data_IF_324991371920
#
_entry.id   IF_324991371920
#
_cell.length_a   1.000
_cell.length_b   1.000
_cell.length_c   1.000
_cell.angle_alpha   90.00
_cell.angle_beta   90.00
_cell.angle_gamma   90.00
#
_symmetry.space_group_name_H-M   'P 1'
#
loop_
_entity.id
_entity.type
_entity.pdbx_description
1 polymer ?
#
# COMPACT_ATOMS: atom_id res chain seq x y z
N UNK A 1 -4.95 -14.14 22.52
CA UNK A 1 -5.36 -13.49 21.27
C UNK A 1 -6.15 -12.41 21.71
N UNK A 2 -7.91 -12.92 22.52
CA UNK A 2 -9.15 -11.80 22.26
C UNK A 2 -8.36 -10.76 22.80
N UNK A 3 -7.32 -10.58 24.05
CA UNK A 3 -6.70 -9.43 24.83
C UNK A 3 -6.04 -8.52 23.42
N UNK A 4 -5.10 -9.16 23.06
CA UNK A 4 -4.24 -9.11 21.98
C UNK A 4 -5.02 -8.23 20.75
N UNK A 5 -6.05 -8.74 20.36
CA UNK A 5 -7.42 -7.78 19.32
C UNK A 5 -7.93 -6.85 19.28
N UNK A 6 -8.13 -7.07 21.26
CA UNK A 6 -8.89 -5.73 21.66
C UNK A 6 -7.69 -4.53 22.06
N UNK A 7 -6.90 -4.82 22.51
CA UNK A 7 -5.62 -3.86 22.86
C UNK A 7 -5.65 -3.26 21.34
N UNK A 8 -5.03 -4.04 20.30
CA UNK A 8 -5.34 -3.50 18.94
C UNK A 8 -6.35 -2.71 18.26
N UNK A 9 -7.51 -3.10 18.58
CA UNK A 9 -8.64 -2.34 18.27
C UNK A 9 -8.56 -1.14 18.94
N UNK A 10 -8.47 -1.21 20.25
CA UNK A 10 -8.28 0.20 21.27
C UNK A 10 -7.44 1.45 20.75
N UNK A 11 -6.20 1.01 20.37
CA UNK A 11 -5.21 1.66 19.48
C UNK A 11 -5.31 2.23 18.40
N UNK A 12 -6.29 1.88 17.46
CA UNK A 12 -6.81 1.84 16.33
C UNK A 12 -7.69 3.40 16.25
N UNK A 13 -8.24 3.12 17.19
CA UNK A 13 -9.13 4.46 17.78
C UNK A 13 -8.46 5.73 17.37
N UNK A 14 -7.61 5.93 18.20
CA UNK A 14 -6.79 7.29 18.49
C UNK A 14 -5.82 7.67 17.67
N UNK A 15 -5.24 6.20 16.48
CA UNK A 15 -4.56 6.52 15.28
C UNK A 15 -5.74 7.06 14.30
N UNK A 16 -6.66 6.51 14.29
CA UNK A 16 -7.66 6.32 13.43
C UNK A 16 -8.04 8.46 13.91
N UNK A 17 -8.28 8.74 14.71
CA UNK A 17 -8.97 10.01 14.66
C UNK A 17 -7.67 10.86 14.64
N UNK A 18 -6.13 10.96 14.88
CA UNK A 18 -5.25 11.32 14.71
C UNK A 18 -5.31 11.67 13.18
N UNK A 19 -5.26 10.80 12.53
CA UNK A 19 -5.39 10.88 10.87
C UNK A 19 -6.57 11.47 10.41
N UNK A 20 -7.88 10.95 11.03
CA UNK A 20 -9.38 12.21 10.37
C UNK A 20 -8.98 13.56 10.57
N UNK A 21 -8.46 13.74 11.93
CA UNK A 21 -8.57 15.19 12.35
C UNK A 21 -7.16 15.75 11.11
N UNK A 22 -5.94 15.02 10.93
CA UNK A 22 -4.86 15.55 10.17
C UNK A 22 -5.73 16.06 8.93
N UNK A 23 -6.28 15.01 8.25
CA UNK A 23 -6.87 15.32 6.88
C UNK A 23 -7.95 16.19 6.64
N UNK A 24 -8.53 16.09 7.89
CA UNK A 24 -9.97 17.41 8.07
C UNK A 24 -9.23 18.65 8.43
N UNK A 25 -8.12 18.90 8.91
CA UNK A 25 -7.67 20.16 8.54
C UNK A 25 -6.23 20.17 7.58
N UNK A 26 -6.04 19.85 6.82
CA UNK A 26 -4.93 20.11 5.56
C UNK A 26 -6.21 20.09 4.71
N UNK A 27 -7.31 19.50 4.25
CA UNK A 27 -8.44 19.97 3.30
C UNK A 27 -9.00 21.26 3.35
N UNK A 28 -8.97 22.34 4.58
CA UNK A 28 -10.08 23.12 5.12
C UNK A 28 -8.42 24.12 4.81
N UNK A 29 -7.29 24.06 4.97
CA UNK A 29 -6.22 24.34 4.95
C UNK A 29 -5.53 24.89 3.70
N UNK A 30 -6.05 23.67 2.68
CA UNK A 30 -5.25 23.87 1.30
C UNK A 30 -6.35 25.26 0.75
N UNK A 31 -5.41 26.23 -0.33
CA UNK A 31 -5.87 27.32 -0.59
C UNK A 31 -6.97 26.71 -1.43
N UNK A 32 -7.76 27.73 -1.55
CA UNK A 32 -9.31 27.20 -2.31
C UNK A 32 -10.35 27.05 -1.73
N UNK A 33 -11.16 27.80 -1.89
CA UNK A 33 -12.68 27.34 -1.67
C UNK A 33 -13.14 25.97 -1.99
N UNK A 34 -13.87 24.96 -1.60
CA UNK A 34 -14.23 24.05 -1.97
C UNK A 34 -15.39 24.06 -2.65
N UNK A 35 -16.29 24.62 -2.56
CA UNK A 35 -17.38 25.23 -3.58
C UNK A 35 -17.23 26.40 -4.73
N UNK A 36 -15.90 26.71 -4.85
CA UNK A 36 -15.53 26.87 -5.29
C UNK A 36 -15.01 26.43 -7.09
N UNK A 37 -14.04 25.11 -5.82
CA UNK A 37 -13.48 23.81 -6.96
C UNK A 37 -14.31 23.21 -7.19
N UNK A 38 -15.37 22.95 -6.70
CA UNK A 38 -16.83 21.90 -7.15
C UNK A 38 -17.43 23.01 -8.32
N UNK A 39 -17.89 23.99 -8.49
CA UNK A 39 -18.64 24.97 -9.54
C UNK A 39 -17.72 25.00 -10.22
N UNK A 40 -16.62 25.51 -10.19
CA UNK A 40 -15.67 25.60 -10.94
C UNK A 40 -15.33 27.72 -11.38
N UNK A 41 -14.49 28.24 -11.66
CA UNK A 41 -14.10 29.67 -11.50
C UNK A 41 -15.35 30.57 -12.13
N UNK A 42 -15.64 30.29 -12.60
CA UNK A 42 -17.57 30.74 -13.75
C UNK A 42 -18.38 30.64 -12.56
N UNK A 43 -18.58 30.29 -11.69
CA UNK A 43 -19.68 30.24 -10.87
C UNK A 43 -20.53 31.40 -10.33
N UNK A 44 -21.70 31.57 -10.41
CA UNK A 44 -22.26 33.01 -9.50
C UNK A 44 -21.99 32.65 -8.28
N UNK A 45 -21.46 34.32 -7.56
CA UNK A 45 -21.48 34.15 -6.28
C UNK A 45 -22.87 33.52 -5.76
N UNK A 46 -23.89 33.39 -6.08
CA UNK A 46 -25.25 32.72 -5.33
C UNK A 46 -25.24 31.24 -5.73
N UNK A 47 -24.76 30.88 -6.61
CA UNK A 47 -24.59 29.21 -6.94
C UNK A 47 -23.32 28.73 -5.72
N UNK A 48 -22.86 29.70 -5.20
CA UNK A 48 -21.42 29.30 -5.09
C UNK A 48 -21.82 29.37 -3.00
N UNK A 49 -22.90 30.46 -2.70
CA UNK A 49 -22.74 30.60 -1.43
C UNK A 49 -23.73 29.21 -1.12
N UNK A 50 -25.00 29.25 -1.91
CA UNK A 50 -25.80 27.77 -1.87
C UNK A 50 -25.18 26.31 -1.68
N UNK A 51 -23.81 26.33 -2.43
CA UNK A 51 -23.00 25.36 -2.47
C UNK A 51 -22.89 25.21 -1.10
N UNK A 52 -22.17 25.78 -0.66
CA UNK A 52 -21.08 26.55 0.93
C UNK A 52 -22.20 25.95 2.17
N UNK A 53 -23.27 26.69 1.94
CA UNK A 53 -24.62 25.96 2.81
C UNK A 53 -24.83 24.66 3.03
N UNK A 54 -25.21 24.29 1.59
CA UNK A 54 -25.33 22.33 1.13
C UNK A 54 -24.08 21.86 2.03
N UNK A 55 -22.97 22.33 1.94
CA UNK A 55 -21.88 21.69 2.24
C UNK A 55 -21.44 21.60 3.76
N UNK A 56 -22.12 22.26 4.68
CA UNK A 56 -22.05 23.10 6.09
C UNK A 56 -20.59 23.77 6.23
N UNK A 57 -19.99 24.50 5.14
CA UNK A 57 -18.94 25.36 5.33
C UNK A 57 -19.31 26.49 6.11
N UNK A 58 -20.47 26.87 6.16
CA UNK A 58 -21.11 28.37 7.01
C UNK A 58 -20.85 27.89 8.15
N UNK A 59 -20.71 26.90 9.16
CA UNK A 59 -20.65 26.82 10.39
C UNK A 59 -19.48 27.39 11.04
N UNK A 60 -19.04 27.34 12.35
CA UNK A 60 -17.58 27.19 12.85
C UNK A 60 -16.95 25.55 12.54
N UNK A 61 -16.01 26.03 12.50
CA UNK A 61 -14.94 24.96 11.87
C UNK A 61 -14.83 23.36 12.84
N UNK A 62 -14.94 23.84 14.41
CA UNK A 62 -15.29 22.89 14.95
C UNK A 62 -16.69 22.18 14.73
N UNK A 63 -17.95 22.42 15.11
CA UNK A 63 -19.12 21.83 14.38
C UNK A 63 -19.11 21.50 13.10
N UNK A 64 -17.77 21.75 11.85
CA UNK A 64 -17.81 20.87 10.76
C UNK A 64 -17.14 19.30 11.15
N UNK A 65 -16.30 20.04 12.08
CA UNK A 65 -15.27 18.60 12.44
C UNK A 65 -16.38 17.63 13.15
N UNK A 66 -17.46 17.93 14.49
CA UNK A 66 -18.21 17.07 14.81
C UNK A 66 -19.01 16.44 14.00
N UNK A 67 -19.61 17.32 13.12
CA UNK A 67 -20.57 16.78 11.96
C UNK A 67 -19.86 15.50 10.84
N UNK A 68 -18.44 15.80 10.37
CA UNK A 68 -17.67 14.79 9.51
C UNK A 68 -17.21 13.71 10.85
N UNK A 69 -17.05 13.89 11.99
CA UNK A 69 -17.18 12.53 12.83
C UNK A 69 -18.69 11.79 12.91
N UNK A 70 -20.23 12.54 12.94
CA UNK A 70 -20.80 12.10 13.00
C UNK A 70 -21.00 11.17 11.89
N UNK A 71 -20.65 11.51 10.69
CA UNK A 71 -21.45 11.10 9.47
C UNK A 71 -20.45 9.46 9.05
N UNK A 72 -19.35 10.03 9.38
CA UNK A 72 -18.31 8.90 9.39
C UNK A 72 -18.90 7.53 10.62
N UNK A 73 -19.16 7.88 11.80
CA UNK A 73 -19.63 7.02 12.89
C UNK A 73 -20.80 6.49 12.43
N UNK A 74 -21.54 6.76 11.14
CA UNK A 74 -23.01 6.26 10.77
C UNK A 74 -22.41 5.70 9.66
N UNK A 75 -21.47 5.65 8.99
CA UNK A 75 -20.95 4.85 7.96
C UNK A 75 -20.98 5.42 6.82
N UNK A 76 -21.27 6.89 6.67
CA UNK A 76 -21.64 7.84 5.84
C UNK A 76 -20.65 8.53 5.03
N UNK A 77 -19.27 8.00 4.25
CA UNK A 77 -18.74 8.85 3.47
C UNK A 77 -18.58 9.87 2.49
N UNK A 78 -19.99 10.04 2.34
CA UNK A 78 -20.29 11.16 1.30
C UNK A 78 -19.96 10.89 -0.04
N UNK A 79 -20.00 12.46 -0.32
CA UNK A 79 -19.88 12.18 -1.86
C UNK A 79 -19.02 12.87 -2.65
N UNK A 80 -18.35 11.84 -3.59
CA UNK A 80 -16.51 12.91 -4.34
C UNK A 80 -17.11 14.44 -4.68
N UNK A 81 -16.29 15.22 -4.35
CA UNK A 81 -16.68 16.76 -5.04
C UNK A 81 -16.37 16.58 -6.15
N UNK A 82 -15.44 15.54 -6.74
CA UNK A 82 -15.41 15.74 -8.49
C UNK A 82 -16.31 14.83 -9.45
N UNK A 83 -16.41 13.99 -8.82
CA UNK A 83 -17.32 12.67 -9.32
C UNK A 83 -18.92 12.76 -8.69
N UNK A 84 -19.03 13.40 -7.96
CA UNK A 84 -20.50 13.42 -7.72
C UNK A 84 -21.41 12.16 -7.22
N UNK A 85 -20.23 10.87 -7.06
CA UNK A 85 -20.79 9.77 -6.56
C UNK A 85 -20.68 9.42 -5.43
N UNK A 86 -21.11 8.36 -4.58
CA UNK A 86 -21.21 7.90 -3.40
C UNK A 86 -19.05 7.55 -3.25
N UNK A 87 -18.94 8.02 -2.16
CA UNK A 87 -17.30 7.55 -1.92
C UNK A 87 -17.45 6.08 -2.05
N UNK A 88 -18.48 5.27 -1.06
CA UNK A 88 -17.92 4.05 -0.81
C UNK A 88 -18.37 3.56 -2.20
N UNK A 89 -19.13 3.27 -3.12
CA UNK A 89 -19.32 3.17 -4.19
C UNK A 89 -17.56 3.38 -5.10
N UNK A 90 -16.80 3.98 -4.97
CA UNK A 90 -15.73 4.23 -5.52
C UNK A 90 -14.41 3.61 -4.37
N UNK A 91 -14.17 3.26 -3.60
CA UNK A 91 -13.94 2.40 -2.50
C UNK A 91 -13.79 1.09 -3.43
N UNK A 92 -15.30 0.61 -2.94
CA UNK A 92 -15.70 -0.37 -3.28
C UNK A 92 -15.10 -1.07 -4.85
N UNK A 93 -15.12 -0.39 -5.50
CA UNK A 93 -14.46 -0.46 -6.90
C UNK A 93 -13.18 -0.74 -7.41
N UNK A 94 -12.40 0.27 -6.49
CA UNK A 94 -11.22 0.04 -6.58
C UNK A 94 -10.08 -1.18 -5.67
N UNK A 95 -10.88 -1.13 -4.36
CA UNK A 95 -10.58 -2.25 -3.50
C UNK A 95 -10.04 -3.13 -3.49
N UNK A 96 -10.51 -3.93 -4.58
CA UNK A 96 -10.64 -5.74 -4.77
C UNK A 96 -8.85 -5.24 -5.73
N UNK A 97 -8.91 -3.81 -6.80
CA UNK A 97 -7.76 -4.19 -7.28
C UNK A 97 -6.34 -3.90 -6.61
N UNK A 98 -6.59 -3.32 -5.37
CA UNK A 98 -5.43 -3.17 -4.72
C UNK A 98 -4.92 -4.12 -3.70
N UNK A 99 -6.20 -4.76 -3.56
CA UNK A 99 -6.00 -6.19 -2.74
C UNK A 99 -5.24 -7.09 -3.32
N UNK A 100 -5.98 -7.25 -5.02
CA UNK A 100 -5.21 -8.59 -5.62
C UNK A 100 -3.66 -7.71 -6.27
N UNK A 101 -3.30 -6.66 -6.54
CA UNK A 101 -2.33 -6.05 -6.17
C UNK A 101 -1.33 -6.30 -5.07
N UNK A 102 -1.76 -6.03 -3.97
CA UNK A 102 -0.73 -6.12 -2.78
C UNK A 102 -0.65 -7.10 -2.80
N UNK A 103 -1.84 -8.45 -2.71
CA UNK A 103 -1.32 -9.97 -2.49
C UNK A 103 -0.54 -10.58 -3.57
N UNK A 104 -0.58 -10.05 -4.62
CA UNK A 104 0.70 -10.18 -6.03
C UNK A 104 2.30 -9.69 -5.37
N UNK A 105 2.31 -9.18 -4.95
CA UNK A 105 3.37 -8.57 -4.85
C UNK A 105 4.00 -9.11 -3.65
N UNK A 106 3.15 -9.37 -2.59
CA UNK A 106 3.47 -9.96 -1.15
C UNK A 106 3.83 -11.31 -1.69
N UNK A 107 3.43 -12.19 -3.02
CA UNK A 107 3.41 -13.40 -3.24
C UNK A 107 4.88 -13.24 -3.71
N UNK A 108 5.22 -12.09 -4.81
CA UNK A 108 6.35 -12.13 -5.42
C UNK A 108 7.79 -12.31 -4.35
N UNK A 109 7.49 -11.55 -3.27
CA UNK A 109 8.59 -11.02 -2.35
C UNK A 109 8.96 -12.33 -1.73
N UNK A 110 7.81 -13.40 -1.33
CA UNK A 110 7.73 -14.50 -0.51
C UNK A 110 8.55 -15.80 -1.11
N UNK A 111 7.72 -15.50 -2.40
CA UNK A 111 8.48 -16.63 -3.30
C UNK A 111 10.00 -16.35 -3.86
N UNK A 112 10.60 -15.19 -3.99
CA UNK A 112 11.73 -14.72 -4.01
C UNK A 112 12.84 -14.67 -2.88
N UNK A 113 11.84 -13.71 -2.04
CA UNK A 113 13.12 -13.51 -0.69
C UNK A 113 13.51 -14.42 0.06
N UNK A 114 12.25 -15.44 0.52
CA UNK A 114 12.60 -16.98 1.23
C UNK A 114 13.75 -17.47 0.92
N UNK A 115 13.60 -18.15 -0.07
CA UNK A 115 14.79 -18.77 -0.93
C UNK A 115 16.02 -17.80 -0.77
N UNK A 116 15.93 -16.71 -1.12
CA UNK A 116 17.27 -16.16 -1.03
C UNK A 116 17.40 -15.61 0.20
N UNK A 117 16.81 -15.91 1.29
CA UNK A 117 17.59 -15.28 2.63
C UNK A 117 17.51 -17.08 3.32
N UNK A 118 17.34 -17.87 2.49
CA UNK A 118 17.49 -19.36 3.25
C UNK A 118 19.09 -19.09 2.59
N UNK A 119 19.29 -19.63 1.66
CA UNK A 119 20.60 -19.75 0.84
C UNK A 119 21.23 -18.86 1.30
N UNK A 120 21.26 -17.38 1.76
CA UNK A 120 22.35 -16.89 2.00
C UNK A 120 22.76 -17.48 3.33
N UNK A 121 21.85 -17.34 4.38
CA UNK A 121 22.08 -17.76 5.68
C UNK A 121 22.84 -18.95 5.93
N UNK A 122 22.40 -19.83 5.08
CA UNK A 122 23.28 -21.25 4.85
C UNK A 122 24.96 -21.19 4.59
N UNK A 123 24.67 -20.48 3.69
CA UNK A 123 26.27 -20.14 3.05
C UNK A 123 26.86 -18.62 3.38
N UNK A 124 26.31 -18.89 4.72
CA UNK A 124 27.30 -17.72 5.64
C UNK A 124 28.64 -17.23 5.48
N UNK A 125 28.61 -15.83 5.17
CA UNK A 125 30.55 -15.56 5.01
C UNK A 125 31.04 -16.26 3.74
N UNK A 126 30.09 -16.38 2.64
CA UNK A 126 30.11 -16.98 0.96
C UNK A 126 30.24 -15.68 0.43
N UNK A 127 30.23 -16.02 -1.06
CA UNK A 127 30.38 -15.23 -2.24
C UNK A 127 29.19 -14.65 -2.39
N UNK A 128 27.93 -15.60 -2.11
CA UNK A 128 26.52 -15.58 -2.02
C UNK A 128 25.87 -15.10 -1.60
N UNK A 129 26.69 -14.91 0.04
CA UNK A 129 26.10 -14.02 0.76
C UNK A 129 26.14 -12.80 0.94
N UNK A 130 27.70 -12.40 0.37
CA UNK A 130 28.09 -11.03 -0.12
C UNK A 130 27.47 -10.40 -1.16
N UNK A 131 27.25 -11.04 -2.03
CA UNK A 131 25.88 -10.76 -3.67
C UNK A 131 25.10 -10.36 -2.54
N UNK A 132 24.05 -11.63 -1.93
CA UNK A 132 22.94 -11.53 -1.80
C UNK A 132 22.76 -10.39 -0.83
N UNK A 133 23.39 -9.45 0.32
CA UNK A 133 23.56 -8.42 0.98
C UNK A 133 23.38 -7.49 0.38
N UNK A 134 24.55 -7.57 -0.88
CA UNK A 134 24.56 -6.09 -1.17
C UNK A 134 23.51 -5.56 -1.94
N UNK A 135 22.94 -6.94 -3.02
CA UNK A 135 21.65 -6.68 -3.71
C UNK A 135 20.46 -6.63 -3.10
N UNK A 136 20.39 -7.04 -1.77
CA UNK A 136 19.13 -6.72 -1.04
C UNK A 136 19.03 -5.11 -0.36
N UNK A 137 20.27 -4.78 0.41
CA UNK A 137 20.63 -3.04 0.57
C UNK A 137 20.61 -2.62 -1.03
N UNK A 138 20.72 -2.41 -2.03
CA UNK A 138 20.52 -1.55 -3.08
C UNK A 138 18.96 -1.96 -3.09
N UNK A 139 18.17 -2.95 -3.32
CA UNK A 139 16.86 -3.21 -3.33
C UNK A 139 16.11 -2.14 -2.49
N UNK A 140 16.30 -2.44 -1.18
CA UNK A 140 15.82 -1.77 -0.04
C UNK A 140 16.22 0.14 -0.17
N UNK A 141 17.37 0.41 -0.61
CA UNK A 141 17.58 1.91 -0.82
C UNK A 141 17.45 2.08 -2.01
N UNK A 142 16.99 1.78 -2.87
CA UNK A 142 16.20 1.95 -4.08
C UNK A 142 15.03 2.76 -4.22
N UNK A 143 14.66 3.64 -4.55
CA UNK A 143 13.20 4.68 -4.41
C UNK A 143 12.12 3.52 -5.21
N UNK A 144 11.12 3.77 -4.69
CA UNK A 144 10.07 2.63 -5.14
C UNK A 144 9.72 3.07 -6.57
N UNK A 145 9.32 4.29 -6.58
CA UNK A 145 8.47 4.89 -7.93
C UNK A 145 9.98 5.09 -9.49
N UNK A 146 11.22 5.26 -8.67
CA UNK A 146 12.21 5.57 -9.42
C UNK A 146 12.28 3.96 -10.36
N UNK A 147 12.01 2.65 -9.54
CA UNK A 147 12.46 1.52 -10.27
C UNK A 147 10.87 1.06 -10.91
N UNK A 148 9.74 1.84 -10.74
CA UNK A 148 8.39 1.72 -10.96
C UNK A 148 8.84 2.43 -12.71
N UNK A 149 9.35 3.36 -12.87
CA UNK A 149 9.29 4.19 -13.77
C UNK A 149 9.99 3.94 -15.14
N UNK A 150 11.51 3.07 -14.24
CA UNK A 150 12.57 2.31 -15.28
C UNK A 150 11.94 0.94 -15.86
N UNK A 151 10.73 -0.07 -14.82
CA UNK A 151 10.52 -0.77 -15.81
C UNK A 151 9.09 -0.46 -16.47
N UNK A 152 8.54 0.37 -16.01
CA UNK A 152 7.66 1.04 -16.91
C UNK A 152 8.52 1.13 -18.53
N UNK A 153 8.83 1.89 -18.41
CA UNK A 153 10.09 2.53 -19.64
C UNK A 153 10.48 1.37 -20.69
N UNK A 154 11.22 0.37 -19.88
CA UNK A 154 11.91 -0.55 -20.67
C UNK A 154 10.32 -1.97 -21.23
N UNK A 155 9.75 -2.21 -20.19
CA UNK A 155 8.51 -3.26 -20.61
C UNK A 155 7.55 -3.38 -21.12
N UNK A 156 7.01 -1.78 -20.82
CA UNK A 156 5.91 -1.38 -21.04
C UNK A 156 5.80 -0.48 -22.51
N UNK A 157 6.89 0.52 -22.63
CA UNK A 157 7.11 1.40 -23.68
C UNK A 157 8.03 0.91 -24.96
N UNK A 158 9.08 0.26 -24.34
CA UNK A 158 10.28 0.00 -25.23
C UNK A 158 10.03 -1.27 -26.03
N UNK A 159 9.41 -2.00 -25.12
CA UNK A 159 9.07 -3.95 -25.49
C UNK A 159 7.91 -3.88 -25.71
N UNK A 160 6.85 -3.04 -25.36
CA UNK A 160 5.38 -3.28 -25.43
C UNK A 160 4.76 -4.59 -24.60
N UNK A 161 5.43 -5.18 -23.98
CA UNK A 161 4.93 -6.58 -23.14
C UNK A 161 4.17 -6.52 -22.51
N UNK A 162 3.76 -5.35 -21.86
CA UNK A 162 2.74 -5.04 -20.71
C UNK A 162 2.18 -3.32 -21.10
N UNK A 163 0.87 -3.41 -20.61
CA UNK A 163 0.50 -1.92 -20.21
C UNK A 163 0.81 -1.21 -19.33
N UNK A 164 1.05 -0.07 -19.81
CA UNK A 164 1.73 1.21 -19.13
C UNK A 164 0.72 1.42 -17.64
N UNK A 165 -0.78 1.74 -18.25
CA UNK A 165 -1.70 2.33 -17.24
C UNK A 165 -3.02 1.40 -17.45
N UNK A 166 -4.11 1.27 -16.45
CA UNK A 166 -5.08 0.34 -16.92
C UNK A 166 -5.59 -0.81 -15.66
N UNK A 167 -5.94 -1.55 -15.92
CA UNK A 167 -6.83 -2.45 -15.33
C UNK A 167 -7.75 -3.51 -16.17
N UNK A 168 -8.07 -4.39 -15.60
CA UNK A 168 -8.89 -5.49 -16.77
C UNK A 168 -9.73 -6.55 -15.52
N UNK A 169 -10.89 -6.54 -15.36
CA UNK A 169 -11.74 -7.14 -14.67
C UNK A 169 -11.15 -8.86 -14.00
N UNK A 170 -11.59 -9.15 -12.77
CA UNK A 170 -10.98 -10.54 -12.63
C UNK A 170 -11.79 -11.51 -13.88
N UNK A 171 -13.00 -11.38 -14.11
CA UNK A 171 -13.96 -12.11 -15.33
C UNK A 171 -12.79 -12.14 -16.61
N UNK A 172 -11.46 -11.46 -16.81
CA UNK A 172 -10.85 -11.44 -17.66
C UNK A 172 -9.22 -11.95 -17.23
N UNK A 173 -9.48 -13.31 -16.70
CA UNK A 173 -7.64 -13.61 -16.50
C UNK A 173 -6.50 -13.17 -16.96
N UNK A 174 -6.89 -13.49 -18.19
CA UNK A 174 -5.49 -13.34 -18.93
C UNK A 174 -5.40 -11.64 -19.08
N UNK A 175 -5.88 -10.74 -19.61
CA UNK A 175 -5.97 -9.38 -19.68
C UNK A 175 -5.54 -9.36 -18.31
N UNK A 176 -6.30 -9.19 -17.17
CA UNK A 176 -5.95 -8.62 -15.34
C UNK A 176 -4.41 -8.90 -15.87
N UNK A 177 -4.09 -10.50 -15.98
CA UNK A 177 -2.48 -10.87 -15.37
C UNK A 177 -1.78 -9.81 -16.18
N UNK A 178 -1.45 -9.36 -17.31
CA UNK A 178 -1.32 -8.74 -18.14
C UNK A 178 -0.99 -7.09 -17.69
N UNK A 179 -2.12 -6.73 -17.35
CA UNK A 179 -2.26 -5.41 -15.98
C UNK A 179 -1.41 -5.43 -14.72
N UNK A 180 -1.41 -6.64 -14.23
CA UNK A 180 -0.69 -6.97 -13.05
C UNK A 180 0.40 -7.20 -12.61
N UNK A 181 1.24 -8.15 -13.47
CA UNK A 181 2.50 -8.54 -13.89
C UNK A 181 3.45 -7.51 -13.67
N UNK A 182 3.91 -6.45 -14.36
CA UNK A 182 4.69 -5.27 -14.19
C UNK A 182 4.54 -4.68 -12.89
N UNK A 183 3.34 -4.02 -12.37
CA UNK A 183 2.97 -3.67 -11.16
C UNK A 183 3.85 -4.35 -10.09
N UNK A 184 3.11 -5.51 -9.76
CA UNK A 184 3.44 -6.21 -8.52
C UNK A 184 4.60 -6.93 -8.71
N UNK A 185 5.70 -7.31 -9.88
CA UNK A 185 6.71 -7.43 -10.02
C UNK A 185 7.50 -5.99 -9.21
N UNK A 186 7.34 -4.86 -9.76
CA UNK A 186 7.57 -3.59 -9.13
C UNK A 186 7.91 -3.53 -7.72
N UNK A 187 6.48 -3.95 -7.14
CA UNK A 187 6.43 -3.91 -5.84
C UNK A 187 7.07 -4.83 -5.04
N UNK A 188 6.52 -6.32 -5.46
CA UNK A 188 7.45 -7.28 -5.21
C UNK A 188 8.44 -7.21 -4.88
N UNK A 189 9.43 -6.88 -6.33
CA UNK A 189 11.02 -6.91 -5.89
C UNK A 189 11.69 -5.61 -4.46
N UNK A 190 10.99 -5.14 -4.16
CA UNK A 190 11.27 -4.35 -3.14
C UNK A 190 10.56 -5.13 -1.64
N UNK A 191 9.45 -5.97 -1.80
CA UNK A 191 9.52 -6.60 -0.58
C UNK A 191 10.22 -7.90 -0.95
N UNK A 192 10.54 -8.27 -1.57
CA UNK A 192 11.53 -9.46 -1.68
C UNK A 192 13.15 -9.05 -0.89
N UNK A 193 13.48 -7.80 -1.04
CA UNK A 193 14.82 -6.82 -0.26
C UNK A 193 14.22 -7.46 1.29
N UNK A 194 13.32 -6.63 1.53
CA UNK A 194 12.86 -7.00 2.95
C UNK A 194 13.05 -8.42 3.37
N UNK A 195 12.38 -9.21 2.74
CA UNK A 195 11.77 -10.77 3.22
C UNK A 195 13.38 -11.59 3.21
N UNK A 196 13.85 -11.39 1.94
CA UNK A 196 15.44 -11.71 2.24
C UNK A 196 16.44 -11.34 3.11
N UNK A 197 16.25 -10.18 3.78
CA UNK A 197 17.13 -9.93 5.07
C UNK A 197 16.50 -10.40 6.12
N UNK A 198 15.13 -9.99 6.38
CA UNK A 198 14.90 -10.69 7.59
C UNK A 198 14.43 -12.42 7.86
N UNK A 199 14.47 -12.97 7.25
CA UNK A 199 14.44 -14.37 6.77
C UNK A 199 15.96 -14.92 7.29
N UNK A 200 16.93 -14.16 5.91
CA UNK A 200 18.05 -14.65 6.82
C UNK A 200 18.56 -14.08 8.40
N UNK A 201 17.96 -13.04 8.84
CA UNK A 201 18.31 -12.73 10.38
C UNK A 201 18.02 -14.10 11.05
N UNK A 202 16.45 -14.04 10.46
CA UNK A 202 15.93 -15.44 11.58
C UNK A 202 16.49 -16.52 11.33
N UNK A 203 16.63 -17.23 10.26
CA UNK A 203 17.42 -18.43 10.09
C UNK A 203 18.78 -18.35 10.54
N UNK A 204 19.90 -17.23 10.67
CA UNK A 204 21.31 -17.36 11.33
C UNK A 204 20.48 -17.20 12.54
N UNK A 205 19.93 -17.14 13.76
CA UNK A 205 19.38 -17.42 14.65
C UNK A 205 19.06 -18.72 14.83
N UNK A 206 18.21 -19.35 13.79
CA UNK A 206 18.03 -20.68 14.37
C UNK A 206 18.73 -21.56 13.92
N UNK A 207 20.18 -21.27 13.07
CA UNK A 207 21.11 -22.70 12.69
C UNK A 207 21.72 -22.67 14.21
N UNK A 208 21.78 -21.44 15.16
CA UNK A 208 22.38 -21.63 16.18
C UNK A 208 22.24 -22.64 17.08
N UNK A 209 20.64 -22.93 17.02
CA UNK A 209 19.86 -23.91 17.58
C UNK A 209 20.49 -25.36 18.25
N UNK A 210 20.42 -25.58 19.74
CA UNK A 210 20.26 -26.78 19.97
C UNK A 210 19.89 -27.94 19.60
N UNK A 211 18.65 -27.84 18.52
CA UNK A 211 17.51 -29.15 18.06
C UNK A 211 18.37 -28.97 16.57
N UNK A 212 19.02 -28.05 15.91
CA UNK A 212 19.57 -28.03 14.69
C UNK A 212 20.53 -28.79 14.82
N UNK A 213 21.81 -28.46 16.01
CA UNK A 213 23.32 -29.37 16.39
C UNK A 213 23.09 -30.78 16.43
N UNK A 214 21.81 -30.90 17.15
CA UNK A 214 21.15 -32.52 17.32
C UNK A 214 21.04 -33.30 16.02
N UNK A 215 20.17 -32.48 15.45
CA UNK A 215 20.43 -33.17 13.80
C UNK A 215 21.08 -33.43 12.85
N UNK A 216 22.12 -32.27 12.86
CA UNK A 216 23.19 -32.73 12.28
C UNK A 216 24.28 -33.52 12.80
N UNK A 217 24.20 -33.79 13.99
CA UNK A 217 24.70 -34.73 14.83
C UNK A 217 24.11 -36.17 14.45
N UNK A 218 23.19 -36.21 14.17
CA UNK A 218 21.94 -37.24 13.64
C UNK A 218 22.54 -37.66 12.07
N UNK A 219 23.69 -36.83 11.26
CA UNK A 219 23.55 -36.87 10.43
C UNK A 219 22.75 -36.18 9.00
N UNK A 220 21.77 -35.51 9.67
CA UNK A 220 20.98 -34.27 8.44
C UNK A 220 21.65 -33.19 8.05
N UNK A 221 21.78 -33.04 6.42
CA UNK A 221 22.50 -32.04 5.78
C UNK A 221 21.77 -31.04 5.78
N UNK A 222 21.77 -29.88 5.63
CA UNK A 222 21.38 -28.47 4.88
C UNK A 222 20.40 -28.93 3.87
#
# INVERSE_FOLDING_TARGET
>A
MVRHIARRLLLAIPTLLAVFTIIFIIVRIAPGDPAIAVLGDYASAEAVEALREKMGLNVPIWQQYLNFLGDLARGDLGNSMISQKPVSEQIAFVLPYTLELTLAAILVGLVLGIPIGVVTAIKRNSPVDYVGRVVSLLGLSFPAFYLAIILMFFFAVRLGWFPAVGSAPFSEPGQNLRYLVLPAITLGLIETAYIARMTRSVMLSILSDDYVRTARAKGLQE
#
